data_IF_658793835213
#
_entry.id   IF_658793835213
#
_cell.length_a   1.000
_cell.length_b   1.000
_cell.length_c   1.000
_cell.angle_alpha   90.00
_cell.angle_beta   90.00
_cell.angle_gamma   90.00
#
_symmetry.space_group_name_H-M   'P 1'
#
loop_
_entity.id
_entity.type
_entity.pdbx_description
1 polymer ?
#
# COMPACT_ATOMS: atom_id res chain seq x y z
N UNK A 1 -7.35 -16.20 7.06
CA UNK A 1 -6.11 -15.84 8.16
C UNK A 1 -4.71 -14.75 6.67
N UNK A 2 -4.34 -15.36 5.71
CA UNK A 2 -3.52 -14.30 5.04
C UNK A 2 -3.68 -12.71 5.30
N UNK A 3 -4.55 -11.94 4.53
CA UNK A 3 -5.30 -10.72 4.88
C UNK A 3 -4.87 -9.88 6.41
N UNK A 4 -5.38 -10.92 6.90
CA UNK A 4 -4.80 -10.37 8.73
C UNK A 4 -3.83 -9.72 9.03
N UNK A 5 -2.76 -10.86 8.55
CA UNK A 5 -1.56 -10.70 9.05
C UNK A 5 -0.34 -9.83 8.40
N UNK A 6 -1.25 -9.55 6.89
CA UNK A 6 -0.09 -8.63 6.26
C UNK A 6 -0.81 -7.40 6.45
N UNK A 7 -1.84 -6.84 6.72
CA UNK A 7 -2.74 -5.91 7.60
C UNK A 7 -2.09 -5.60 9.29
N UNK A 8 -1.43 -6.45 9.77
CA UNK A 8 -0.68 -6.16 11.03
C UNK A 8 0.27 -5.95 11.19
N UNK A 9 1.44 -6.21 10.18
CA UNK A 9 2.43 -6.16 10.09
C UNK A 9 2.61 -4.62 9.36
N UNK A 10 1.53 -4.26 8.73
CA UNK A 10 1.52 -3.12 7.96
C UNK A 10 1.20 -1.80 9.09
N UNK A 11 0.10 -2.12 9.94
CA UNK A 11 -0.20 -1.51 11.06
C UNK A 11 0.93 -1.47 12.48
N UNK A 12 1.85 -2.29 12.35
CA UNK A 12 2.95 -2.49 13.22
C UNK A 12 3.71 -1.92 12.77
N UNK A 13 4.40 -1.89 11.56
CA UNK A 13 5.52 -1.30 11.11
C UNK A 13 5.03 0.45 10.86
N UNK A 14 3.52 0.67 11.21
CA UNK A 14 3.27 2.49 10.96
C UNK A 14 3.39 2.72 12.48
N UNK A 15 3.08 2.01 13.33
CA UNK A 15 3.46 2.12 14.75
C UNK A 15 4.83 2.05 15.13
N UNK A 16 5.48 0.89 14.68
CA UNK A 16 7.04 1.42 14.68
C UNK A 16 7.83 2.38 14.09
N UNK A 17 7.42 2.60 13.19
CA UNK A 17 8.38 4.16 12.30
C UNK A 17 7.62 4.96 13.49
N UNK A 18 6.49 5.30 13.74
CA UNK A 18 6.79 6.23 14.77
C UNK A 18 7.12 6.34 15.77
N UNK A 19 7.17 5.68 16.49
CA UNK A 19 7.60 5.25 17.88
C UNK A 19 9.47 5.50 17.75
N UNK A 20 9.96 4.72 17.03
CA UNK A 20 11.07 5.38 16.72
C UNK A 20 11.78 6.69 16.18
N UNK A 21 10.93 7.26 15.51
CA UNK A 21 11.01 8.39 15.32
C UNK A 21 11.39 9.56 16.12
N UNK A 22 10.21 9.24 17.27
CA UNK A 22 11.27 10.14 18.57
C UNK A 22 12.22 10.54 19.21
N UNK A 23 12.88 9.09 19.05
CA UNK A 23 14.56 9.08 19.52
C UNK A 23 15.18 9.78 18.34
N UNK A 24 15.01 9.01 17.69
CA UNK A 24 15.23 10.09 15.75
C UNK A 24 15.37 11.31 15.51
N UNK A 25 14.76 11.86 16.43
CA UNK A 25 14.15 13.56 16.37
C UNK A 25 15.59 14.16 17.60
N UNK A 26 16.01 13.38 18.31
CA UNK A 26 17.36 14.01 19.16
C UNK A 26 18.78 14.10 18.15
N UNK A 27 19.07 15.30 18.68
CA UNK A 27 20.37 16.52 17.92
C UNK A 27 21.80 15.30 17.42
N UNK A 28 21.45 14.00 17.89
CA UNK A 28 22.32 12.62 17.29
C UNK A 28 21.92 11.56 17.05
N UNK A 29 21.07 11.20 16.42
CA UNK A 29 20.23 9.96 15.57
C UNK A 29 21.70 9.20 15.81
N UNK A 30 21.88 8.36 16.78
CA UNK A 30 23.06 6.97 16.53
C UNK A 30 22.68 5.67 16.32
N UNK A 31 23.36 4.95 15.80
CA UNK A 31 23.12 3.73 15.52
C UNK A 31 22.18 3.44 13.91
N UNK A 32 21.42 2.24 14.38
CA UNK A 32 20.10 1.64 13.29
C UNK A 32 19.08 2.45 13.02
N UNK A 33 18.29 3.15 14.05
CA UNK A 33 17.26 3.77 14.28
C UNK A 33 16.90 4.88 13.57
N UNK A 34 17.87 5.77 13.31
CA UNK A 34 17.94 6.33 12.09
C UNK A 34 17.44 5.91 10.58
N UNK A 35 17.99 5.12 9.90
CA UNK A 35 17.40 5.09 9.00
C UNK A 35 15.77 3.48 9.28
N UNK A 36 15.78 3.44 10.21
CA UNK A 36 14.77 2.05 10.42
C UNK A 36 13.21 2.97 9.98
N UNK A 37 13.07 3.91 11.10
CA UNK A 37 11.71 4.82 10.70
C UNK A 37 11.53 5.26 9.82
N UNK A 38 12.26 6.21 8.24
CA UNK A 38 11.63 6.34 7.07
C UNK A 38 11.24 5.64 6.18
N UNK A 39 12.50 3.23 6.92
CA UNK A 39 12.46 2.80 5.74
C UNK A 39 10.84 1.88 6.21
N UNK A 40 10.34 1.79 7.34
CA UNK A 40 9.80 1.56 7.93
C UNK A 40 7.96 2.00 7.09
N UNK A 41 8.44 3.22 6.88
CA UNK A 41 7.26 4.38 6.52
C UNK A 41 7.25 3.61 4.61
N UNK A 42 8.06 3.31 4.53
CA UNK A 42 8.56 3.32 3.07
C UNK A 42 7.59 1.53 2.84
N UNK A 43 8.09 1.21 3.32
CA UNK A 43 7.33 -0.35 3.54
C UNK A 43 5.74 -0.44 3.46
N UNK A 44 5.43 0.31 4.39
CA UNK A 44 3.94 -0.21 4.86
C UNK A 44 2.96 0.14 3.56
N UNK A 45 2.97 1.23 2.68
CA UNK A 45 1.75 1.33 2.11
C UNK A 45 1.87 0.44 1.04
N UNK A 46 3.02 -0.54 1.11
CA UNK A 46 3.72 -1.71 -0.41
C UNK A 46 2.72 -2.65 0.28
N UNK A 47 3.11 -3.18 1.55
CA UNK A 47 2.39 -4.08 2.25
C UNK A 47 0.68 -4.04 2.04
N UNK A 48 0.27 -2.74 2.58
CA UNK A 48 -1.39 -2.76 1.77
C UNK A 48 -1.89 -2.58 0.49
N UNK A 49 -1.03 -2.23 -0.49
CA UNK A 49 -1.47 -2.64 -1.75
C UNK A 49 -1.52 -4.21 -1.83
N UNK A 50 -0.99 -4.90 -2.07
CA UNK A 50 -0.51 -6.41 -1.57
C UNK A 50 -2.02 -6.77 -1.06
N UNK A 51 -2.50 -6.14 0.17
CA UNK A 51 -3.76 -6.25 0.59
C UNK A 51 -5.04 -5.74 -0.69
N UNK A 52 -4.77 -4.83 -1.15
CA UNK A 52 -5.88 -4.24 -1.92
C UNK A 52 -5.67 -5.19 -3.63
N UNK A 53 -4.82 -6.07 -3.80
CA UNK A 53 -5.01 -6.79 -4.74
C UNK A 53 -5.40 -8.18 -4.40
N UNK A 54 -5.40 -8.61 -3.32
CA UNK A 54 -6.06 -9.85 -2.95
C UNK A 54 -7.64 -9.75 -2.28
N UNK A 55 -7.92 -8.37 -2.15
CA UNK A 55 -8.97 -7.56 -1.88
C UNK A 55 -10.21 -7.67 -3.11
N UNK A 56 -9.39 -7.42 -4.29
CA UNK A 56 -10.30 -7.45 -5.61
C UNK A 56 -10.24 -8.60 -6.23
N UNK A 57 -8.96 -9.16 -6.03
CA UNK A 57 -9.13 -10.64 -6.43
C UNK A 57 -10.43 -11.33 -5.71
N UNK A 58 -10.33 -11.57 -4.71
CA UNK A 58 -11.84 -12.12 -3.75
C UNK A 58 -13.34 -11.32 -4.62
N UNK A 59 -13.18 -10.47 -5.05
CA UNK A 59 -14.61 -9.25 -5.19
C UNK A 59 -14.69 -9.82 -6.79
N UNK A 60 -14.00 -10.09 -7.37
CA UNK A 60 -13.80 -10.35 -8.68
C UNK A 60 -13.85 -11.83 -8.83
N UNK A 61 -13.43 -12.30 -7.90
CA UNK A 61 -13.88 -14.07 -8.25
C UNK A 61 -14.93 -14.43 -7.92
N UNK A 62 -16.15 -13.91 -7.00
CA UNK A 62 -17.27 -13.59 -6.09
C UNK A 62 -18.16 -13.39 -7.54
N UNK A 63 -17.88 -12.16 -7.95
CA UNK A 63 -18.93 -11.27 -8.72
C UNK A 63 -18.71 -11.50 -10.47
N UNK A 64 -17.81 -11.75 -10.94
CA UNK A 64 -17.83 -11.90 -12.26
C UNK A 64 -16.04 -12.35 -12.90
N UNK A 65 -15.87 -13.43 -12.47
CA UNK A 65 -14.43 -14.11 -13.02
C UNK A 65 -14.21 -14.10 -14.51
N UNK A 66 -15.06 -14.05 -15.17
CA UNK A 66 -14.65 -14.09 -16.97
C UNK A 66 -14.47 -12.97 -17.23
N UNK A 67 -15.15 -11.76 -16.79
CA UNK A 67 -14.88 -10.22 -17.42
C UNK A 67 -13.42 -9.04 -17.29
N UNK A 68 -12.45 -10.15 -16.33
CA UNK A 68 -11.09 -9.77 -15.73
C UNK A 68 -10.42 -10.12 -17.20
N UNK A 69 -9.73 -9.08 -17.69
CA UNK A 69 -8.78 -9.13 -18.61
C UNK A 69 -7.62 -10.32 -18.11
N UNK A 70 -7.24 -9.94 -16.74
CA UNK A 70 -6.05 -10.81 -16.89
C UNK A 70 -6.55 -11.74 -15.95
N UNK A 71 -6.28 -13.06 -15.99
CA UNK A 71 -6.24 -14.53 -15.29
C UNK A 71 -6.36 -14.18 -14.04
N UNK A 72 -7.36 -13.66 -13.48
CA UNK A 72 -7.22 -13.49 -11.29
C UNK A 72 -5.98 -14.38 -10.47
N UNK A 73 -5.82 -15.22 -11.09
CA UNK A 73 -4.63 -15.90 -10.27
C UNK A 73 -3.29 -15.18 -10.34
N UNK A 74 -2.70 -15.14 -11.58
CA UNK A 74 -1.94 -13.89 -12.59
C UNK A 74 -2.12 -12.07 -11.92
N UNK A 75 -2.80 -11.90 -11.55
CA UNK A 75 -3.06 -10.64 -10.86
C UNK A 75 -2.34 -10.61 -9.41
N UNK A 76 -3.17 -11.17 -8.63
CA UNK A 76 -2.02 -11.75 -7.10
C UNK A 76 -0.23 -11.98 -7.44
N UNK A 77 -0.33 -13.00 -8.31
CA UNK A 77 1.35 -13.58 -8.59
C UNK A 77 2.11 -11.75 -8.97
N UNK A 78 1.64 -11.29 -10.33
CA UNK A 78 2.66 -10.42 -10.72
C UNK A 78 2.63 -9.30 -9.83
N UNK A 79 1.45 -8.75 -9.44
CA UNK A 79 1.31 -7.75 -8.83
C UNK A 79 2.02 -8.08 -7.06
N UNK A 80 1.82 -8.78 -6.59
CA UNK A 80 2.25 -9.19 -5.41
C UNK A 80 3.88 -9.53 -5.55
N UNK A 81 4.66 -10.31 -6.81
CA UNK A 81 5.58 -10.42 -7.10
C UNK A 81 6.66 -8.77 -7.32
N UNK A 82 5.75 -7.97 -7.59
CA UNK A 82 6.03 -6.30 -8.26
C UNK A 82 6.10 -5.91 -6.79
N UNK A 83 5.25 -5.86 -5.86
CA UNK A 83 4.99 -5.08 -4.63
C UNK A 83 6.48 -5.84 -3.62
N UNK A 84 6.46 -6.92 -4.10
CA UNK A 84 7.89 -7.99 -3.05
C UNK A 84 9.29 -7.34 -3.72
N UNK A 85 9.33 -6.96 -5.05
CA UNK A 85 10.55 -6.76 -5.20
C UNK A 85 10.80 -5.29 -4.88
N UNK A 86 9.94 -4.37 -4.91
CA UNK A 86 9.96 -3.17 -4.72
C UNK A 86 10.09 -3.21 -2.90
N UNK A 87 9.93 -3.62 -2.12
CA UNK A 87 10.49 -3.96 -0.78
C UNK A 87 11.51 -3.73 -0.69
N UNK A 88 12.23 -4.69 -1.45
CA UNK A 88 13.52 -4.93 -1.46
C UNK A 88 14.57 -4.19 -1.89
N UNK A 89 14.09 -3.01 -2.83
CA UNK A 89 14.67 -1.88 -3.83
C UNK A 89 14.77 -0.71 -2.61
N UNK A 90 12.83 -1.04 -2.07
CA UNK A 90 12.85 0.21 -0.77
C UNK A 90 14.36 0.29 0.56
N UNK A 91 14.19 -0.93 0.63
CA UNK A 91 15.42 -1.00 1.62
C UNK A 91 16.74 -1.01 1.47
N UNK A 92 17.14 -1.30 0.08
CA UNK A 92 18.16 -1.12 -0.89
C UNK A 92 18.54 -0.12 -1.22
N UNK A 93 17.72 1.31 -1.23
CA UNK A 93 17.73 2.28 -1.83
C UNK A 93 17.95 3.04 0.19
N UNK A 94 17.16 3.05 0.84
CA UNK A 94 16.96 3.53 2.31
C UNK A 94 18.29 2.87 3.13
N UNK A 95 19.59 1.90 2.92
CA UNK A 95 20.19 1.44 3.33
C UNK A 95 21.29 1.97 2.59
N UNK A 96 21.93 1.97 1.60
CA UNK A 96 22.48 3.20 0.48
C UNK A 96 22.40 4.59 0.87
N UNK A 97 21.13 5.12 0.99
CA UNK A 97 21.75 6.64 1.32
C UNK A 97 21.61 6.68 2.88
N UNK A 98 21.40 5.97 3.61
CA UNK A 98 22.18 5.56 4.98
C UNK A 98 23.19 5.20 5.40
N UNK A 99 24.43 4.77 4.85
CA UNK A 99 25.83 4.62 5.06
C UNK A 99 26.49 5.27 3.77
N UNK A 100 25.81 6.08 3.23
CA UNK A 100 26.25 6.79 2.06
C UNK A 100 27.61 7.82 2.72
N UNK A 101 29.15 7.39 2.83
CA UNK A 101 29.98 8.04 2.53
C UNK A 101 30.85 9.20 1.82
N UNK A 102 29.79 9.23 0.39
CA UNK A 102 30.06 10.09 -0.76
C UNK A 102 28.83 10.60 -1.26
N UNK A 103 28.62 11.75 -2.11
CA UNK A 103 27.40 12.19 -2.51
C UNK A 103 26.74 11.40 -3.77
N UNK A 104 28.01 11.00 -4.10
CA UNK A 104 27.40 9.51 -5.29
C UNK A 104 26.51 8.28 -4.62
N UNK A 105 26.74 8.09 -3.16
CA UNK A 105 26.10 7.34 -3.19
C UNK A 105 25.19 7.67 -2.44
N UNK A 106 25.04 8.53 -1.61
CA UNK A 106 23.41 9.36 -1.48
C UNK A 106 22.37 9.55 -2.45
N UNK A 107 22.82 10.30 -3.80
CA UNK A 107 22.38 10.21 -4.99
C UNK A 107 21.69 8.97 -6.00
N UNK A 108 22.57 7.72 -6.10
CA UNK A 108 22.29 6.57 -5.98
C UNK A 108 20.67 6.16 -5.17
N UNK A 109 20.69 6.25 -3.99
CA UNK A 109 20.31 5.64 -2.72
C UNK A 109 18.89 6.52 -3.02
N UNK A 110 19.05 7.83 -3.29
CA UNK A 110 17.90 8.39 -3.47
C UNK A 110 17.21 8.14 -4.83
N UNK A 111 18.15 8.05 -5.70
CA UNK A 111 17.45 7.43 -7.10
C UNK A 111 16.64 6.27 -6.94
N UNK A 112 17.18 5.25 -6.43
CA UNK A 112 16.38 4.07 -6.42
C UNK A 112 15.07 4.29 -5.50
N UNK A 113 15.07 4.89 -4.73
CA UNK A 113 13.59 4.81 -4.17
C UNK A 113 13.13 6.52 -4.38
N UNK A 114 13.48 6.56 -5.77
CA UNK A 114 12.19 7.38 -6.38
C UNK A 114 11.92 6.61 -7.50
N UNK A 115 12.53 5.57 -7.78
CA UNK A 115 12.04 4.60 -9.33
C UNK A 115 11.48 3.86 -8.80
N UNK A 116 11.33 3.49 -7.63
CA UNK A 116 10.56 2.17 -6.57
C UNK A 116 8.81 3.10 -6.56
N UNK A 117 8.73 3.97 -5.98
CA UNK A 117 8.37 5.13 -6.00
C UNK A 117 7.09 5.62 -6.96
N UNK A 118 8.33 5.79 -7.74
CA UNK A 118 7.48 6.02 -9.22
C UNK A 118 6.76 4.65 -9.91
N UNK A 119 7.36 3.87 -10.11
CA UNK A 119 7.15 2.08 -10.83
C UNK A 119 5.54 1.92 -10.08
N UNK A 120 5.66 1.83 -8.10
CA UNK A 120 4.64 1.72 -7.26
C UNK A 120 3.94 2.17 -7.57
N UNK A 121 3.65 3.76 -8.13
CA UNK A 121 2.31 4.58 -7.93
C UNK A 121 1.86 4.45 -9.52
N UNK A 122 2.86 4.12 -10.05
CA UNK A 122 1.89 3.87 -11.70
C UNK A 122 1.05 2.44 -12.19
N UNK A 123 1.72 1.61 -11.23
CA UNK A 123 1.09 0.14 -11.24
C UNK A 123 0.07 0.07 -10.41
N UNK A 124 -0.12 0.63 -9.38
CA UNK A 124 -1.78 1.15 -8.54
C UNK A 124 -1.98 2.02 -9.52
N UNK A 125 -1.85 2.76 -10.12
CA UNK A 125 -2.95 3.85 -10.98
C UNK A 125 -3.14 3.12 -12.01
N UNK A 126 -2.46 2.16 -12.54
CA UNK A 126 -3.01 1.25 -14.06
C UNK A 126 -4.24 0.10 -13.44
N UNK A 127 -3.17 -0.92 -11.97
CA UNK A 127 -4.89 -1.88 -11.56
C UNK A 127 -5.50 -1.17 -11.17
N UNK A 128 -5.61 0.35 -11.09
CA UNK A 128 -7.03 1.04 -10.42
C UNK A 128 -7.98 1.38 -11.81
N UNK A 129 -7.49 1.52 -12.75
CA UNK A 129 -7.68 1.50 -14.05
C UNK A 129 -8.71 -0.12 -14.89
N UNK A 130 -7.63 -1.08 -14.85
CA UNK A 130 -8.42 -2.31 -14.57
C UNK A 130 -9.18 -2.86 -13.90
N UNK A 131 -9.09 -2.17 -12.20
CA UNK A 131 -10.77 -2.39 -11.56
C UNK A 131 -11.96 -1.60 -12.19
N UNK A 132 -11.82 -0.87 -12.50
CA UNK A 132 -12.80 0.14 -13.50
C UNK A 132 -12.96 -0.21 -14.30
N UNK A 133 -12.76 -0.86 -15.35
CA UNK A 133 -12.62 -1.45 -16.89
C UNK A 133 -13.74 -2.79 -16.26
N UNK A 134 -13.18 -2.94 -15.27
CA UNK A 134 -13.68 -4.70 -15.23
C UNK A 134 -15.52 -4.47 -14.54
N UNK A 135 -15.25 -3.41 -13.40
CA UNK A 135 -16.68 -2.86 -13.01
C UNK A 135 -17.42 -2.58 -13.95
N UNK A 136 -17.23 -1.80 -15.22
CA UNK A 136 -18.26 -1.12 -16.00
C UNK A 136 -18.62 -2.06 -16.74
N UNK A 137 -17.53 -3.54 -17.38
CA UNK A 137 -17.95 -4.70 -18.16
C UNK A 137 -18.83 -5.44 -17.13
N UNK A 138 -18.48 -5.59 -15.76
CA UNK A 138 -19.58 -6.53 -15.12
C UNK A 138 -21.07 -5.59 -14.13
N UNK A 139 -21.27 -4.90 -14.37
CA UNK A 139 -22.30 -3.83 -14.00
C UNK A 139 -23.32 -4.61 -13.64
N UNK A 140 -23.98 -4.95 -14.71
CA UNK A 140 -25.00 -6.33 -14.10
C UNK A 140 -25.11 -7.32 -13.51
N UNK A 141 -23.65 -8.05 -13.49
CA UNK A 141 -23.57 -8.96 -12.89
C UNK A 141 -23.52 -8.39 -11.14
N UNK A 142 -22.80 -7.18 -10.92
CA UNK A 142 -22.79 -6.24 -9.94
C UNK A 142 -23.93 -6.21 -9.18
N UNK A 143 -24.70 -5.89 -9.91
CA UNK A 143 -26.12 -5.84 -9.48
C UNK A 143 -26.78 -7.25 -8.68
N UNK A 144 -26.75 -8.24 -9.93
CA UNK A 144 -27.46 -8.88 -9.40
C UNK A 144 -27.15 -9.60 -8.34
N UNK A 145 -25.46 -9.56 -8.43
CA UNK A 145 -24.37 -10.15 -6.66
C UNK A 145 -24.78 -9.39 -5.38
N UNK A 146 -26.03 -8.42 -5.33
CA UNK A 146 -26.55 -7.61 -4.47
C UNK A 146 -24.62 -7.03 -3.55
N UNK A 147 -23.61 -6.73 -4.40
CA UNK A 147 -22.55 -6.30 -3.89
C UNK A 147 -22.77 -4.81 -3.31
N UNK A 148 -22.12 -4.70 -1.72
CA UNK A 148 -22.62 -3.58 -1.58
C UNK A 148 -21.90 -2.41 -2.35
N UNK A 149 -22.33 -1.25 -2.87
CA UNK A 149 -21.42 -0.28 -3.21
C UNK A 149 -20.58 0.67 -2.44
N UNK A 150 -20.78 0.58 -1.19
CA UNK A 150 -19.63 0.42 0.09
C UNK A 150 -18.29 0.05 -0.26
N UNK A 151 -18.39 -1.60 -0.86
CA UNK A 151 -17.11 -2.02 -1.17
C UNK A 151 -16.38 -1.55 -2.18
N UNK A 152 -17.12 -0.89 -2.99
CA UNK A 152 -16.53 0.03 -4.04
C UNK A 152 -15.79 1.34 -3.90
N UNK A 153 -16.53 1.85 -3.18
CA UNK A 153 -15.58 3.29 -2.46
C UNK A 153 -14.69 2.57 -1.70
N UNK A 154 -14.56 2.02 -0.68
CA UNK A 154 -14.06 1.68 0.01
C UNK A 154 -12.73 1.17 -0.52
N UNK A 155 -13.39 -0.01 -1.61
CA UNK A 155 -11.97 0.12 -2.45
C UNK A 155 -10.99 0.94 -3.41
N UNK A 156 -11.91 1.68 -4.04
CA UNK A 156 -11.12 2.78 -4.48
C UNK A 156 -10.77 4.30 -3.49
N UNK A 157 -11.33 3.85 -2.52
CA UNK A 157 -10.99 5.21 -1.42
C UNK A 157 -8.90 4.42 -0.73
N UNK A 158 -9.37 3.28 -0.63
CA UNK A 158 -7.62 3.04 -0.03
C UNK A 158 -6.63 3.23 -1.67
N UNK A 159 -7.24 2.75 -2.67
CA UNK A 159 -5.85 2.88 -3.66
C UNK A 159 -5.85 4.64 -4.26
N UNK A 160 -7.04 5.41 -4.05
CA UNK A 160 -6.79 7.09 -4.14
C UNK A 160 -6.00 7.40 -3.39
N UNK A 161 -5.87 7.21 -1.92
CA UNK A 161 -4.86 7.40 -0.78
C UNK A 161 -3.65 6.72 -0.78
N UNK A 162 -3.45 5.98 -1.13
CA UNK A 162 -2.03 5.23 -1.31
C UNK A 162 -1.47 5.91 -2.89
N UNK A 163 -2.35 6.25 -4.05
CA UNK A 163 -1.95 7.17 -4.75
C UNK A 163 -1.22 8.53 -4.35
N UNK A 164 -2.17 9.23 -3.97
CA UNK A 164 -1.77 10.48 -3.49
C UNK A 164 -0.81 9.97 -2.38
N UNK A 165 -0.67 9.55 -2.01
CA UNK A 165 0.72 9.51 -0.67
C UNK A 165 1.95 9.42 -1.47
N UNK A 166 1.70 8.69 -2.34
CA UNK A 166 3.10 8.31 -3.22
C UNK A 166 3.57 9.28 -4.59
N UNK A 167 2.42 10.01 -4.45
CA UNK A 167 2.60 11.51 -5.47
C UNK A 167 3.28 12.48 -4.26
N UNK A 168 2.49 12.75 -3.15
CA UNK A 168 3.42 13.25 -2.41
C UNK A 168 4.68 13.17 -2.04
N UNK A 169 4.63 11.98 -1.74
CA UNK A 169 6.12 11.49 -1.04
C UNK A 169 7.51 11.36 -2.33
N UNK A 170 6.58 11.41 -3.66
CA UNK A 170 7.71 11.07 -4.90
C UNK A 170 8.16 12.76 -4.89
N UNK A 171 7.35 13.63 -4.81
CA UNK A 171 7.47 15.16 -4.85
C UNK A 171 8.65 15.74 -3.75
N UNK A 172 8.42 15.41 -2.43
CA UNK A 172 9.08 15.47 -1.17
C UNK A 172 10.99 14.96 -1.68
N UNK A 173 10.66 13.83 -1.71
CA UNK A 173 12.19 13.22 -2.08
C UNK A 173 12.76 13.64 -3.25
N UNK A 174 11.63 14.03 -4.69
CA UNK A 174 12.66 14.54 -5.79
C UNK A 174 12.95 15.77 -5.18
N UNK A 175 12.13 17.01 -4.72
CA UNK A 175 12.50 18.12 -4.28
C UNK A 175 13.77 18.42 -3.30
N UNK A 176 14.12 17.35 -2.65
CA UNK A 176 15.44 17.42 -1.60
C UNK A 176 15.42 18.16 -0.48
N UNK A 177 16.58 18.47 0.65
CA UNK A 177 16.56 19.42 1.31
C UNK A 177 15.73 20.04 1.91
N UNK A 178 15.45 21.19 0.63
CA UNK A 178 15.29 22.19 0.88
C UNK A 178 13.46 22.70 0.59
N UNK A 179 12.72 21.86 -0.08
CA UNK A 179 11.71 21.41 -0.12
C UNK A 179 10.53 22.14 1.08
N UNK A 180 9.56 22.75 0.34
CA UNK A 180 8.69 23.60 0.94
C UNK A 180 7.63 22.74 2.10
N UNK A 181 7.63 21.41 1.85
CA UNK A 181 6.91 20.28 2.89
C UNK A 181 7.86 19.81 3.72
N UNK A 182 9.13 19.99 3.34
CA UNK A 182 10.18 19.22 4.57
C UNK A 182 10.03 20.93 5.76
N UNK A 183 9.53 21.58 5.42
CA UNK A 183 9.63 23.15 6.33
C UNK A 183 8.74 22.99 7.29
N UNK A 184 7.84 22.23 6.87
CA UNK A 184 6.52 21.69 7.91
C UNK A 184 6.02 20.54 7.95
N UNK A 185 7.45 19.91 9.28
CA UNK A 185 6.84 18.62 10.09
C UNK A 185 5.10 18.42 9.87
N UNK A 186 4.45 19.42 10.42
CA UNK A 186 2.78 18.98 10.57
C UNK A 186 2.26 18.67 8.97
N UNK A 187 2.43 19.11 8.22
CA UNK A 187 1.83 18.86 6.96
C UNK A 187 2.30 17.25 6.12
N UNK A 188 3.50 17.16 6.59
CA UNK A 188 4.23 15.57 6.40
C UNK A 188 3.51 14.44 7.02
N UNK A 189 3.46 14.83 8.29
CA UNK A 189 3.05 13.98 8.80
C UNK A 189 0.86 13.37 8.38
N UNK A 190 0.30 14.59 8.50
CA UNK A 190 -1.11 14.67 8.15
C UNK A 190 -1.06 13.82 6.60
N UNK A 191 -0.23 14.01 5.73
CA UNK A 191 -0.49 13.65 4.31
C UNK A 191 0.60 12.01 4.11
N UNK A 192 1.52 11.56 5.02
CA UNK A 192 1.75 10.51 5.04
C UNK A 192 0.66 9.54 5.88
N UNK A 193 0.44 9.91 7.20
CA UNK A 193 -0.45 8.87 8.14
C UNK A 193 -1.86 8.76 7.57
N UNK A 194 -2.47 9.97 7.13
CA UNK A 194 -3.90 9.39 6.91
C UNK A 194 -4.22 8.82 5.99
N UNK A 195 -3.82 8.84 4.75
CA UNK A 195 -3.89 8.24 3.93
C UNK A 195 -3.56 6.83 3.67
N UNK A 196 -2.68 6.18 4.42
CA UNK A 196 -2.51 5.16 4.55
C UNK A 196 -3.35 4.19 5.74
N UNK A 197 -3.76 5.15 6.89
CA UNK A 197 -4.77 4.86 8.06
C UNK A 197 -6.36 4.56 7.34
N UNK A 198 -6.32 5.66 6.41
CA UNK A 198 -7.65 5.21 5.60
C UNK A 198 -8.17 4.03 4.68
N UNK A 199 -6.70 3.92 4.32
CA UNK A 199 -6.47 2.50 3.08
C UNK A 199 -6.38 1.24 4.18
N UNK A 200 -6.56 1.59 4.61
CA UNK A 200 -5.62 0.31 6.25
C UNK A 200 -7.69 -0.02 6.77
N UNK A 201 -8.18 0.95 6.91
CA UNK A 201 -9.82 0.95 7.69
C UNK A 201 -10.73 0.51 6.20
N UNK A 202 -10.34 1.29 5.16
CA UNK A 202 -10.70 0.18 4.54
C UNK A 202 -10.51 -0.84 3.85
N UNK A 203 -9.36 -1.22 4.02
CA UNK A 203 -9.43 -3.06 3.71
C UNK A 203 -9.47 -3.89 4.93
N UNK A 204 -10.06 -3.11 6.52
CA UNK A 204 -10.12 -3.65 7.46
C UNK A 204 -12.00 -4.22 7.09
N UNK A 205 -12.62 -3.48 6.62
CA UNK A 205 -14.10 -3.60 6.35
C UNK A 205 -14.51 -5.54 5.43
N UNK A 206 -13.41 -4.99 4.05
CA UNK A 206 -13.60 -6.52 3.84
C UNK A 206 -13.66 -7.65 4.38
N UNK A 207 -12.81 -7.67 5.70
CA UNK A 207 -12.16 -8.36 6.37
C UNK A 207 -13.45 -9.14 7.32
N UNK A 208 -14.32 -7.86 7.62
CA UNK A 208 -15.28 -8.28 9.08
C UNK A 208 -16.31 -8.92 7.40
N UNK A 209 -16.82 -8.52 6.56
CA UNK A 209 -17.85 -9.23 5.22
C UNK A 209 -17.26 -10.47 4.91
N UNK A 210 -15.89 -11.43 5.12
CA UNK A 210 -15.56 -12.87 4.72
C UNK A 210 -15.72 -13.26 6.01
N UNK A 211 -15.81 -12.70 7.61
CA UNK A 211 -16.04 -13.50 8.59
C UNK A 211 -17.66 -13.79 8.86
N UNK A 212 -18.47 -12.40 8.72
CA UNK A 212 -19.73 -12.69 8.86
C UNK A 212 -20.88 -13.18 7.86
N UNK A 213 -19.95 -13.56 6.93
CA UNK A 213 -20.41 -14.69 5.62
C UNK A 213 -20.14 -16.18 5.77
N UNK A 214 -19.17 -16.28 6.78
CA UNK A 214 -18.60 -17.88 6.78
C UNK A 214 -19.55 -18.32 8.60
N UNK A 215 -20.29 -17.85 9.10
CA UNK A 215 -21.01 -18.16 10.23
C UNK A 215 -22.25 -19.79 9.94
N UNK A 216 -21.59 -20.32 10.39
CA UNK A 216 -22.04 -22.18 9.74
C UNK A 216 -23.45 -22.32 10.15
N UNK A 217 -24.17 -22.35 8.83
CA UNK A 217 -25.50 -22.75 8.90
C UNK A 217 -25.39 -23.28 7.89
N UNK A 218 -25.35 -24.85 8.29
CA UNK A 218 -25.63 -25.91 6.96
C UNK A 218 -24.97 -27.46 7.47
N UNK A 219 -25.02 -28.02 7.77
CA UNK A 219 -25.50 -29.77 8.53
C UNK A 219 -26.29 -29.99 7.41
N UNK A 220 -25.67 -30.61 6.44
CA UNK A 220 -26.69 -31.47 5.52
C UNK A 220 -26.04 -32.97 5.67
N UNK A 221 -26.21 -33.44 6.67
CA UNK A 221 -26.40 -35.02 6.00
C UNK A 221 -26.92 -35.20 4.55
N UNK A 222 -26.07 -36.02 4.50
CA UNK A 222 -26.57 -37.78 3.45
C UNK A 222 -25.21 -37.44 2.60
#
# INVERSE_FOLDING_TARGET
>A
MKLLVVLSMASFNEVLAYALRIPGSNSNPTGAVAPLSPLLFFITPLMVTSVIFIVFYKMALRIAPYYTIIKLPLVVKLWGAGDIICQLLVSTGAMLASRAENQGQRSAGKAILLAVLGIHTVTLAAFTMIVVHWQHRSSRLIEAANSSRLDFWALYCACGMIILRGILRFGEIASGPDGPIQKHEVAFYFFDFIPVLIALTACLQFYGNDTLKASPGGTVET
#
